data_IF_927561573679
#
_entry.id   IF_927561573679
#
_cell.length_a   1.000
_cell.length_b   1.000
_cell.length_c   1.000
_cell.angle_alpha   90.00
_cell.angle_beta   90.00
_cell.angle_gamma   90.00
#
_symmetry.space_group_name_H-M   'P 1'
#
loop_
_entity.id
_entity.type
_entity.pdbx_description
1 polymer ?
#
# COMPACT_ATOMS: atom_id res chain seq x y z
N UNK A 1 6.83 4.25 -10.54
CA UNK A 1 6.35 3.41 -9.65
C UNK A 1 6.67 4.58 -8.56
N UNK A 2 5.57 4.17 -7.44
CA UNK A 2 6.05 4.61 -5.88
C UNK A 2 7.08 4.49 -5.01
N UNK A 3 7.61 5.47 -4.92
CA UNK A 3 8.67 5.22 -4.19
C UNK A 3 8.27 5.53 -2.64
N UNK A 4 9.46 5.09 -1.83
CA UNK A 4 9.72 5.21 0.03
C UNK A 4 9.87 6.86 -0.05
N UNK A 5 10.43 7.38 -0.40
CA UNK A 5 9.98 9.09 -0.27
C UNK A 5 8.88 9.89 -0.84
N UNK A 6 7.94 9.26 -1.47
CA UNK A 6 6.51 9.22 -1.84
C UNK A 6 5.97 8.69 -0.54
N UNK A 7 5.86 8.13 0.10
CA UNK A 7 5.34 7.24 1.40
C UNK A 7 5.65 8.52 2.38
N UNK A 8 6.60 8.21 2.84
CA UNK A 8 7.45 9.17 4.44
C UNK A 8 6.82 10.83 4.20
N UNK A 9 6.38 11.12 2.72
CA UNK A 9 5.95 12.58 2.64
C UNK A 9 4.71 13.27 3.70
N UNK A 10 4.48 11.71 3.46
CA UNK A 10 2.86 11.71 4.07
C UNK A 10 2.70 11.69 5.72
N UNK A 11 3.66 10.98 6.11
CA UNK A 11 4.16 10.74 7.85
C UNK A 11 5.39 10.63 7.60
N UNK A 12 6.08 11.49 8.81
CA UNK A 12 7.57 11.24 8.79
C UNK A 12 7.35 10.38 10.35
N UNK A 13 7.17 9.63 11.01
CA UNK A 13 6.91 8.67 12.26
C UNK A 13 7.22 7.34 11.32
N UNK A 14 8.38 6.62 11.69
CA UNK A 14 8.66 5.62 10.90
C UNK A 14 9.54 4.99 11.57
N UNK A 15 9.93 3.48 11.51
CA UNK A 15 10.60 2.56 12.31
C UNK A 15 11.32 1.72 11.07
N UNK A 16 12.63 1.18 11.30
CA UNK A 16 13.70 0.40 10.49
C UNK A 16 14.24 1.39 9.61
N UNK A 17 14.92 1.04 8.44
CA UNK A 17 15.56 1.42 7.35
C UNK A 17 15.02 2.30 6.83
N UNK A 18 15.67 3.85 6.42
CA UNK A 18 15.22 4.49 5.50
C UNK A 18 15.75 4.59 4.17
N UNK A 19 15.11 3.66 3.08
CA UNK A 19 15.66 3.64 1.82
C UNK A 19 15.09 4.65 1.15
N UNK A 20 15.67 5.81 0.43
CA UNK A 20 14.66 6.52 -0.16
C UNK A 20 14.84 5.92 -1.40
N UNK A 21 15.98 4.97 -2.06
CA UNK A 21 16.20 4.43 -3.29
C UNK A 21 15.20 3.29 -3.63
N UNK A 22 14.08 3.24 -2.60
CA UNK A 22 13.21 1.92 -2.70
C UNK A 22 12.42 2.98 -3.31
N UNK A 23 11.71 1.56 -4.39
CA UNK A 23 10.70 1.70 -5.20
C UNK A 23 9.39 0.44 -5.11
N UNK A 24 8.11 0.89 -5.15
CA UNK A 24 7.64 -0.60 -4.51
C UNK A 24 6.23 -0.83 -6.26
N UNK A 25 6.74 -1.86 -5.98
CA UNK A 25 6.03 -2.60 -7.33
C UNK A 25 4.29 -2.97 -7.21
N UNK A 26 4.20 -3.39 -6.31
CA UNK A 26 2.58 -3.48 -5.43
C UNK A 26 2.48 -2.87 -3.82
N UNK A 27 1.26 -2.53 -4.17
CA UNK A 27 0.94 -1.95 -3.15
C UNK A 27 -0.95 -2.66 -2.78
N UNK A 28 -1.19 -3.49 -1.38
CA UNK A 28 -2.50 -3.81 -1.03
C UNK A 28 -2.36 -4.10 0.02
N UNK A 29 -3.92 -3.95 0.61
CA UNK A 29 -4.42 -4.46 2.04
C UNK A 29 -4.30 -5.96 2.36
N UNK A 30 -4.02 -7.20 1.49
CA UNK A 30 -4.08 -8.26 1.59
C UNK A 30 -2.55 -9.07 1.79
N UNK A 31 -2.66 -9.47 2.85
CA UNK A 31 -1.18 -10.03 3.22
C UNK A 31 -1.18 -11.57 2.24
N UNK A 32 -2.39 -11.87 1.71
CA UNK A 32 -2.09 -13.66 1.16
C UNK A 32 -1.64 -13.25 -0.52
N UNK A 33 -2.09 -12.31 -0.62
CA UNK A 33 -1.35 -12.08 -2.34
C UNK A 33 0.05 -12.17 -2.29
N UNK A 34 0.82 -12.61 -3.60
CA UNK A 34 2.22 -12.11 -3.82
C UNK A 34 2.45 -10.43 -4.60
N UNK A 35 2.91 -10.18 -3.51
CA UNK A 35 3.65 -8.59 -3.36
C UNK A 35 5.45 -8.70 -3.30
N UNK A 36 5.06 -8.93 -5.03
CA UNK A 36 6.59 -8.58 -5.11
C UNK A 36 7.89 -7.35 -5.13
N UNK A 37 8.38 -6.72 -4.23
CA UNK A 37 8.08 -5.21 -3.69
C UNK A 37 7.50 -3.96 -3.40
N UNK A 38 6.40 -4.93 -2.41
CA UNK A 38 5.19 -4.82 -2.16
C UNK A 38 5.21 -3.74 -1.00
N UNK A 39 4.66 -2.89 -1.22
CA UNK A 39 4.14 -1.76 0.14
C UNK A 39 2.61 -2.39 0.60
N UNK A 40 2.65 -2.99 1.57
CA UNK A 40 1.08 -3.60 2.81
C UNK A 40 0.82 -2.65 3.62
N UNK A 41 -0.24 -2.89 3.29
CA UNK A 41 -1.04 -1.84 4.64
C UNK A 41 -1.57 -2.47 5.69
N UNK A 42 -1.21 -2.52 6.33
CA UNK A 42 -1.26 -2.88 8.04
C UNK A 42 -3.28 -2.34 7.93
N UNK A 43 -4.03 -3.10 8.39
CA UNK A 43 -5.45 -2.84 8.83
C UNK A 43 -6.06 -3.68 10.06
N UNK A 44 -7.09 -2.90 10.45
CA UNK A 44 -7.86 -3.83 11.44
C UNK A 44 -8.37 -5.65 11.38
N UNK A 45 -8.82 -5.18 9.52
CA UNK A 45 -9.06 -6.37 8.57
C UNK A 45 -8.00 -7.61 8.46
N UNK A 46 -6.75 -7.01 8.00
CA UNK A 46 -5.47 -8.06 7.91
C UNK A 46 -4.39 -7.37 8.29
N UNK A 47 -3.88 -7.50 9.56
CA UNK A 47 -2.91 -7.24 10.51
C UNK A 47 -1.19 -8.41 10.14
N UNK A 48 -1.27 -9.05 8.94
CA UNK A 48 -0.96 -10.06 9.22
C UNK A 48 0.69 -10.06 8.47
N UNK A 49 1.05 -9.12 9.51
CA UNK A 49 2.25 -8.55 8.78
C UNK A 49 3.12 -9.61 8.03
N UNK A 50 3.72 -10.92 8.88
CA UNK A 50 4.44 -11.85 8.94
C UNK A 50 4.53 -12.42 7.66
N UNK A 51 2.99 -12.65 7.33
CA UNK A 51 2.47 -13.03 5.81
C UNK A 51 3.04 -12.43 4.99
N UNK A 52 2.63 -10.58 4.85
CA UNK A 52 2.77 -9.78 4.13
C UNK A 52 4.22 -9.65 3.73
N UNK A 53 5.23 -9.60 4.70
CA UNK A 53 6.67 -9.78 4.58
C UNK A 53 7.24 -11.74 3.54
N UNK A 54 6.70 -12.80 4.07
CA UNK A 54 6.79 -13.76 3.62
C UNK A 54 6.29 -13.84 1.77
N UNK A 55 4.99 -13.21 1.47
CA UNK A 55 4.77 -12.35 0.55
C UNK A 55 5.68 -11.68 -0.48
N UNK A 56 6.46 -10.93 0.05
CA UNK A 56 7.13 -10.18 -0.84
C UNK A 56 7.43 -8.46 -0.46
N UNK A 57 6.73 -8.73 0.59
CA UNK A 57 6.63 -6.78 1.17
C UNK A 57 8.01 -6.45 1.94
N UNK A 58 8.12 -5.05 1.18
CA UNK A 58 9.49 -4.66 1.80
C UNK A 58 9.21 -3.08 2.73
N UNK A 59 8.11 -2.96 2.64
CA UNK A 59 7.66 -1.69 4.01
C UNK A 59 6.13 -1.95 4.37
N UNK A 60 5.89 -1.71 5.28
CA UNK A 60 4.39 -1.84 5.41
C UNK A 60 3.81 -0.28 5.84
N UNK A 61 2.63 0.07 5.51
CA UNK A 61 1.80 1.07 6.59
C UNK A 61 1.13 0.38 7.86
N UNK A 62 1.13 1.29 8.60
CA UNK A 62 0.60 0.81 9.82
C UNK A 62 -0.04 1.92 10.62
N UNK A 63 -1.08 1.23 11.39
CA UNK A 63 -1.59 2.51 12.23
C UNK A 63 -1.36 2.08 13.40
N UNK A 64 -1.20 3.69 13.94
CA UNK A 64 -0.18 3.65 15.40
C UNK A 64 -1.22 3.33 16.57
N UNK A 65 -2.10 3.30 16.25
CA UNK A 65 -3.19 2.71 17.59
C UNK A 65 -3.01 1.35 17.70
N UNK A 66 -2.48 0.16 16.16
CA UNK A 66 -2.52 -0.83 16.34
C UNK A 66 -1.25 -1.14 16.88
N UNK A 67 -1.03 -2.44 17.75
CA UNK A 67 0.30 -2.42 18.60
C UNK A 67 1.04 -3.30 17.22
N UNK A 68 2.63 -2.70 16.68
CA UNK A 68 3.11 -3.55 15.32
C UNK A 68 3.77 -4.80 16.38
N UNK A 69 3.31 -6.19 16.06
CA UNK A 69 4.38 -7.45 16.44
C UNK A 69 5.46 -7.40 16.91
N UNK A 70 5.72 -7.99 17.89
CA UNK A 70 6.96 -8.32 17.90
C UNK A 70 8.30 -9.05 17.13
N UNK A 71 7.31 -9.78 16.77
CA UNK A 71 8.05 -10.82 15.17
C UNK A 71 8.79 -9.64 13.83
N UNK A 72 8.34 -7.92 14.23
CA UNK A 72 8.71 -7.32 12.98
C UNK A 72 10.07 -7.15 12.72
N UNK A 73 10.98 -7.40 11.58
CA UNK A 73 12.63 -7.28 11.64
C UNK A 73 12.58 -5.72 12.44
N UNK A 74 13.78 -5.51 13.13
CA UNK A 74 14.36 -4.24 13.37
C UNK A 74 14.65 -3.29 12.27
N UNK A 75 15.27 -4.03 11.09
CA UNK A 75 15.71 -3.00 9.84
C UNK A 75 14.29 -3.05 8.78
N UNK A 76 12.79 -3.48 8.80
CA UNK A 76 11.72 -3.52 8.39
C UNK A 76 10.98 -2.12 7.98
N UNK A 77 11.16 -1.54 7.25
CA UNK A 77 10.58 0.14 7.40
C UNK A 77 9.38 -0.07 7.40
N UNK A 78 9.05 0.58 8.73
CA UNK A 78 7.47 0.74 9.40
C UNK A 78 7.18 1.93 8.80
N UNK A 79 6.02 2.43 8.24
CA UNK A 79 5.78 3.96 8.61
C UNK A 79 4.11 4.35 9.27
N UNK A 80 4.28 4.85 10.66
CA UNK A 80 2.82 4.86 11.10
C UNK A 80 1.89 5.15 10.61
N UNK A 81 0.67 5.47 10.93
CA UNK A 81 -0.54 6.34 10.29
C UNK A 81 -1.56 6.31 11.40
N UNK A 82 -2.24 7.78 10.93
CA UNK A 82 -3.41 7.54 12.43
C UNK A 82 -4.59 6.77 11.60
N UNK A 83 -4.95 6.67 10.47
CA UNK A 83 -5.70 5.90 9.75
C UNK A 83 -5.17 5.48 8.68
N UNK A 84 -4.76 3.83 8.02
CA UNK A 84 -4.35 3.49 6.53
C UNK A 84 -4.77 3.73 5.79
N UNK A 85 -6.17 3.67 5.74
CA UNK A 85 -7.10 4.11 4.18
C UNK A 85 -7.61 5.31 4.07
N UNK A 86 -7.18 6.46 4.75
CA UNK A 86 -7.00 7.41 4.62
C UNK A 86 -5.76 7.50 4.21
N UNK A 87 -4.74 7.27 4.47
CA UNK A 87 -3.23 7.05 4.33
C UNK A 87 -3.09 6.71 2.61
N UNK A 88 -3.08 5.67 2.16
CA UNK A 88 -3.51 4.97 1.27
C UNK A 88 -4.04 5.85 0.19
N UNK A 89 -5.61 6.53 0.79
CA UNK A 89 -6.22 7.55 -0.62
C UNK A 89 -5.15 8.50 -1.15
N UNK A 90 -4.57 9.27 0.37
CA UNK A 90 -3.86 10.46 -0.08
C UNK A 90 -2.73 10.04 -0.87
N UNK A 91 -1.96 8.68 -0.46
CA UNK A 91 -1.17 8.23 -1.78
C UNK A 91 -1.33 7.81 -2.79
N UNK A 92 -2.68 7.18 -3.11
CA UNK A 92 -3.54 6.97 -4.44
C UNK A 92 -3.60 8.40 -5.40
N UNK A 93 -4.35 9.10 -4.93
CA UNK A 93 -4.36 10.90 -5.34
C UNK A 93 -3.06 11.40 -5.75
N UNK A 94 -2.18 11.55 -4.99
CA UNK A 94 -0.85 12.23 -5.35
C UNK A 94 -0.21 11.24 -6.51
N UNK A 95 -0.18 10.15 -6.26
CA UNK A 95 0.41 9.09 -7.07
C UNK A 95 -0.43 8.84 -8.79
N UNK A 96 -1.49 9.51 -8.65
CA UNK A 96 -2.40 9.44 -10.14
C UNK A 96 -1.60 10.61 -10.62
N UNK A 97 -1.38 12.23 -9.85
CA UNK A 97 -1.03 13.11 -10.03
C UNK A 97 0.10 13.25 -10.43
N UNK A 98 1.30 12.62 -10.46
CA UNK A 98 2.76 12.13 -10.84
C UNK A 98 2.83 11.27 -11.93
N UNK A 99 1.77 10.48 -12.03
CA UNK A 99 1.46 9.80 -13.29
C UNK A 99 1.42 10.23 -14.37
N UNK A 100 0.25 11.40 -14.21
CA UNK A 100 -0.01 11.99 -15.96
C UNK A 100 1.28 12.62 -16.80
N UNK A 101 2.42 12.45 -15.86
CA UNK A 101 3.61 12.74 -16.72
C UNK A 101 4.69 11.82 -17.30
N UNK A 102 4.14 10.53 -16.38
CA UNK A 102 5.51 9.42 -16.92
C UNK A 102 5.03 8.05 -17.85
N UNK A 103 5.85 7.79 -18.53
CA UNK A 103 4.92 6.37 -19.35
C UNK A 103 5.04 5.28 -18.59
N UNK A 104 4.11 4.35 -19.20
CA UNK A 104 3.15 3.24 -18.46
C UNK A 104 4.02 1.97 -18.23
N UNK A 105 5.13 1.75 -18.60
CA UNK A 105 5.93 0.58 -17.97
C UNK A 105 6.46 0.50 -17.02
N UNK A 106 6.11 1.62 -15.73
CA UNK A 106 6.81 1.58 -14.71
C UNK A 106 5.92 1.99 -13.74
N UNK A 107 4.41 1.60 -13.72
CA UNK A 107 3.50 1.09 -12.48
C UNK A 107 3.39 0.73 -11.30
N UNK A 108 3.30 1.58 -10.59
CA UNK A 108 2.86 0.18 -9.10
C UNK A 108 1.40 -0.24 -9.29
N UNK A 109 1.34 -1.48 -9.12
CA UNK A 109 0.18 -2.05 -9.24
C UNK A 109 -0.45 -1.98 -8.10
N UNK A 110 -1.71 -1.56 -7.87
CA UNK A 110 -2.45 -1.23 -6.65
C UNK A 110 -3.79 -2.65 -6.59
N UNK A 111 -3.50 -3.33 -5.57
CA UNK A 111 -4.57 -4.49 -5.43
C UNK A 111 -5.80 -4.18 -4.20
N UNK A 112 -6.87 -3.64 -4.74
CA UNK A 112 -7.39 -3.06 -3.42
C UNK A 112 -8.65 -3.60 -3.44
N UNK A 113 -9.70 -4.11 -3.12
CA UNK A 113 -10.96 -4.35 -2.67
C UNK A 113 -11.75 -3.44 -1.91
N UNK A 114 -13.23 -3.75 -2.48
CA UNK A 114 -14.23 -2.75 -2.04
C UNK A 114 -14.28 -3.08 -0.43
N UNK A 115 -13.52 -4.20 0.32
CA UNK A 115 -13.78 -4.23 1.76
C UNK A 115 -12.50 -3.71 2.01
N UNK A 116 -11.68 -3.25 1.48
CA UNK A 116 -10.42 -2.56 2.14
C UNK A 116 -11.29 -1.19 2.85
N UNK A 117 -11.88 -0.60 1.69
CA UNK A 117 -12.71 0.69 1.69
C UNK A 117 -13.87 0.57 2.54
N UNK A 118 -14.59 1.98 3.63
CA UNK A 118 -15.48 1.84 4.25
C UNK A 118 -16.51 1.84 3.66
N UNK A 119 -16.42 2.79 2.36
CA UNK A 119 -17.66 3.50 1.75
C UNK A 119 -17.39 3.32 0.11
N UNK A 120 -18.63 2.81 -0.42
CA UNK A 120 -18.71 1.86 -1.94
C UNK A 120 -18.29 3.50 -2.68
N UNK A 121 -18.54 4.33 -2.60
CA UNK A 121 -18.12 5.92 -3.38
C UNK A 121 -16.90 6.46 -3.28
N UNK A 122 -16.29 6.13 -2.13
CA UNK A 122 -14.82 6.10 -2.22
C UNK A 122 -13.87 5.00 -3.06
N UNK A 123 -14.08 3.86 -2.68
CA UNK A 123 -14.17 2.60 -4.01
C UNK A 123 -14.20 3.40 -5.77
N UNK A 124 -15.25 3.53 -5.39
CA UNK A 124 -15.70 3.86 -6.89
C UNK A 124 -14.64 5.12 -7.92
N UNK A 125 -14.57 6.23 -6.55
CA UNK A 125 -13.61 7.25 -6.46
C UNK A 125 -11.85 7.23 -7.08
N UNK A 126 -11.66 5.96 -5.86
CA UNK A 126 -9.73 5.47 -6.32
C UNK A 126 -9.87 4.67 -7.61
N UNK A 127 -11.35 3.90 -7.57
CA UNK A 127 -10.99 3.16 -9.20
C UNK A 127 -11.07 3.55 -10.21
N UNK A 128 -11.72 4.85 -10.62
CA UNK A 128 -12.10 5.88 -11.40
C UNK A 128 -10.53 6.01 -11.74
N UNK A 129 -9.89 6.57 -10.87
CA UNK A 129 -8.39 7.32 -10.98
C UNK A 129 -7.47 6.79 -11.30
N UNK A 130 -7.69 5.31 -10.83
CA UNK A 130 -6.40 4.13 -10.98
C UNK A 130 -6.66 3.70 -12.81
N UNK A 131 -8.18 3.49 -13.24
CA UNK A 131 -8.67 2.85 -14.54
C UNK A 131 -7.91 3.97 -15.09
N UNK A 132 -8.17 5.30 -15.10
CA UNK A 132 -7.80 6.23 -15.87
C UNK A 132 -6.22 6.14 -16.27
N UNK A 133 -5.20 5.69 -15.46
CA UNK A 133 -4.15 5.67 -15.28
C UNK A 133 -3.81 4.09 -15.36
N UNK A 134 -4.47 3.21 -15.73
CA UNK A 134 -4.46 1.62 -16.08
C UNK A 134 -3.53 1.15 -14.76
N UNK A 135 -3.64 1.29 -13.48
CA UNK A 135 -2.86 0.92 -12.28
C UNK A 135 -3.81 -0.02 -11.84
N UNK A 136 -4.55 -0.32 -11.96
CA UNK A 136 -5.47 -2.02 -10.94
C UNK A 136 -5.15 -3.08 -11.94
N UNK A 137 -5.29 -4.07 -11.14
CA UNK A 137 -5.90 -5.74 -11.55
C UNK A 137 -7.60 -5.46 -10.57
N UNK A 138 -8.07 -6.31 -11.28
CA UNK A 138 -9.69 -7.08 -10.60
C UNK A 138 -8.78 -7.87 -10.62
N UNK A 139 -9.12 -8.10 -9.29
CA UNK A 139 -9.36 -9.77 -8.54
C UNK A 139 -10.72 -9.98 -8.58
N UNK A 140 -11.03 -10.80 -9.44
CA UNK A 140 -12.23 -11.99 -9.33
C UNK A 140 -12.05 -12.98 -7.89
N UNK A 141 -13.66 -12.35 -7.24
CA UNK A 141 -12.96 -13.83 -5.89
C UNK A 141 -13.64 -14.29 -6.53
N UNK A 142 -12.97 -15.34 -6.83
CA UNK A 142 -12.88 -17.19 -6.73
C UNK A 142 -13.60 -17.05 -5.57
N UNK A 143 -15.18 -17.46 -5.43
CA UNK A 143 -15.90 -18.22 -4.31
C UNK A 143 -15.14 -19.27 -4.26
N UNK A 144 -14.57 -19.94 -3.32
CA UNK A 144 -14.48 -21.19 -2.53
C UNK A 144 -14.49 -21.25 -1.21
#
# INVERSE_FOLDING_TARGET
>A
MLTYSDVVKFNPHTRGVKVNTLVYRTLTFDSSIQQAKGLFIGSKRDGNLLRAIGNGAISVIWPKDIPLPDYTPNDFPVIFVDDSIEAMVKLVHKYTEKMTMKKRGDATIMIITKQDLQNDRMYDEIFGLLDKHLVCMEMENEDK
#
